data_IF_035159436948
#
_entry.id   IF_035159436948
#
_cell.length_a   1.000
_cell.length_b   1.000
_cell.length_c   1.000
_cell.angle_alpha   90.00
_cell.angle_beta   90.00
_cell.angle_gamma   90.00
#
_symmetry.space_group_name_H-M   'P 1'
#
loop_
_entity.id
_entity.type
_entity.pdbx_description
1 polymer ?
#
# COMPACT_ATOMS: atom_id res chain seq x y z
N UNK A 1 -2.36 -23.42 -5.11
CA UNK A 1 -2.11 -22.10 -4.35
C UNK A 1 -1.46 -21.12 -5.15
N UNK A 2 -0.40 -21.32 -6.55
CA UNK A 2 0.22 -20.59 -7.54
C UNK A 2 -1.10 -20.09 -7.99
N UNK A 3 -2.15 -21.12 -8.51
CA UNK A 3 -3.22 -20.46 -9.34
C UNK A 3 -3.93 -19.67 -8.92
N UNK A 4 -4.11 -20.06 -7.60
CA UNK A 4 -5.63 -19.04 -7.13
C UNK A 4 -4.50 -17.17 -6.50
N UNK A 5 -3.16 -17.76 -6.17
CA UNK A 5 -2.56 -16.28 -6.12
C UNK A 5 -2.47 -15.27 -7.59
N UNK A 6 -2.72 -15.74 -8.59
CA UNK A 6 -2.24 -15.59 -9.90
C UNK A 6 -3.88 -15.10 -10.29
N UNK A 7 -5.06 -16.07 -9.56
CA UNK A 7 -6.26 -15.16 -9.96
C UNK A 7 -6.37 -13.97 -9.48
N UNK A 8 -6.19 -13.50 -8.55
CA UNK A 8 -6.17 -12.33 -6.91
C UNK A 8 -4.78 -11.54 -6.75
N UNK A 9 -4.14 -10.99 -7.75
CA UNK A 9 -3.22 -10.33 -6.96
C UNK A 9 -3.09 -9.04 -5.64
N UNK A 10 -3.82 -9.25 -5.58
CA UNK A 10 -4.21 -7.83 -4.05
C UNK A 10 -3.98 -9.03 -2.52
N UNK A 11 -3.76 -10.33 -2.55
CA UNK A 11 -3.88 -10.91 -1.72
C UNK A 11 -2.27 -11.19 -1.52
N UNK A 12 -1.73 -11.06 -2.38
CA UNK A 12 -0.10 -11.55 -2.16
C UNK A 12 0.41 -10.13 -2.44
N UNK A 13 -0.13 -8.72 -2.61
CA UNK A 13 0.03 -7.54 -2.52
C UNK A 13 0.23 -6.99 -1.46
N UNK A 14 -0.73 -7.50 -0.79
CA UNK A 14 -0.99 -6.85 0.46
C UNK A 14 -0.25 -7.20 1.59
N UNK A 15 0.60 -8.64 1.51
CA UNK A 15 1.35 -8.87 2.37
C UNK A 15 2.98 -8.07 2.24
N UNK A 16 3.00 -7.69 1.17
CA UNK A 16 3.98 -7.23 0.26
C UNK A 16 4.39 -5.61 1.23
N UNK A 17 3.51 -5.09 1.78
CA UNK A 17 3.51 -3.88 2.04
C UNK A 17 3.80 -3.95 3.85
N UNK A 18 3.59 -4.70 4.62
CA UNK A 18 4.34 -5.29 5.73
C UNK A 18 5.73 -5.37 5.77
N UNK A 19 6.26 -5.78 4.37
CA UNK A 19 7.77 -5.75 4.32
C UNK A 19 8.80 -4.67 5.11
N UNK A 20 7.75 -3.25 5.00
CA UNK A 20 8.00 -2.23 5.36
C UNK A 20 8.51 -1.99 6.53
N UNK A 21 7.54 -2.54 7.48
CA UNK A 21 8.07 -2.82 9.10
C UNK A 21 9.28 -2.62 9.25
N UNK A 22 10.18 -4.08 8.93
CA UNK A 22 11.55 -4.66 9.46
C UNK A 22 12.03 -3.85 8.69
N UNK A 23 11.77 -3.44 7.53
CA UNK A 23 13.41 -1.84 7.26
C UNK A 23 13.00 -0.72 7.92
N UNK A 24 12.20 -0.06 8.36
CA UNK A 24 11.79 1.22 8.78
C UNK A 24 12.23 0.97 10.15
N UNK A 25 12.31 -0.58 10.97
CA UNK A 25 13.20 -0.47 12.24
C UNK A 25 14.47 -0.25 12.14
N UNK A 26 14.57 -1.14 11.24
CA UNK A 26 16.41 -1.35 11.03
C UNK A 26 17.20 0.09 10.76
N UNK A 27 16.29 0.95 10.00
CA UNK A 27 16.33 2.10 9.42
C UNK A 27 16.54 3.59 10.71
N UNK A 28 16.22 3.04 11.66
CA UNK A 28 15.40 3.81 12.96
C UNK A 28 14.39 4.68 12.73
N UNK A 29 13.61 4.64 11.73
CA UNK A 29 12.46 5.68 11.22
C UNK A 29 11.46 6.08 11.71
N UNK A 30 11.59 5.33 13.36
CA UNK A 30 10.35 4.99 13.78
C UNK A 30 9.20 5.79 13.43
N UNK A 31 9.42 7.10 13.24
CA UNK A 31 7.70 8.19 12.99
C UNK A 31 7.16 7.12 11.60
N UNK A 32 7.35 6.24 11.10
CA UNK A 32 6.63 5.82 9.98
C UNK A 32 5.97 4.87 10.64
N UNK A 33 6.47 3.79 11.57
CA UNK A 33 5.64 2.72 11.86
C UNK A 33 4.36 3.12 12.75
N UNK A 34 3.71 4.24 13.07
CA UNK A 34 2.76 4.74 13.37
C UNK A 34 1.36 4.92 12.77
N UNK A 35 1.63 4.48 10.84
CA UNK A 35 0.82 4.52 9.48
C UNK A 35 1.43 2.87 9.01
N UNK A 36 2.55 2.12 8.87
CA UNK A 36 2.78 1.44 8.43
C UNK A 36 2.18 0.19 9.28
N UNK A 37 1.98 0.00 10.23
CA UNK A 37 1.84 -1.19 11.15
C UNK A 37 -0.04 -0.90 11.31
N UNK A 38 -0.57 0.13 11.49
CA UNK A 38 -2.02 0.16 11.13
C UNK A 38 -2.46 -0.71 9.97
N UNK A 39 -1.70 0.34 8.53
CA UNK A 39 -2.10 -0.18 7.11
C UNK A 39 -2.00 -1.78 6.98
N UNK A 40 -0.50 -2.09 7.12
CA UNK A 40 -0.11 -4.12 7.28
C UNK A 40 -1.32 -4.71 7.82
N UNK A 41 -1.89 -4.37 8.24
CA UNK A 41 -2.57 -4.84 9.65
C UNK A 41 -4.33 -5.07 8.65
N UNK A 42 -4.80 -3.49 8.70
CA UNK A 42 -5.83 -3.40 7.40
C UNK A 42 -5.71 -4.29 6.53
N UNK A 43 -4.90 -4.09 5.53
CA UNK A 43 -4.99 -4.35 4.13
C UNK A 43 -4.74 -5.71 4.35
N UNK A 44 -4.09 -6.46 5.21
CA UNK A 44 -3.84 -8.05 4.71
C UNK A 44 -5.48 -8.52 5.84
N UNK A 45 -5.69 -7.73 6.30
CA UNK A 45 -7.48 -8.45 7.03
C UNK A 45 -8.51 -8.45 5.38
N UNK A 46 -8.45 -6.93 4.76
CA UNK A 46 -9.73 -7.18 4.00
C UNK A 46 -9.08 -7.88 2.67
N UNK A 47 -7.97 -8.04 2.34
CA UNK A 47 -7.79 -8.84 1.30
C UNK A 47 -7.55 -10.00 1.24
N UNK A 48 -7.76 -10.31 2.20
CA UNK A 48 -7.81 -12.20 3.21
C UNK A 48 -8.63 -12.24 3.71
N UNK A 49 -9.77 -12.20 3.13
CA UNK A 49 -11.31 -12.31 3.63
C UNK A 49 -11.23 -12.60 5.11
N UNK A 50 -10.35 -11.73 6.22
CA UNK A 50 -11.23 -11.91 6.76
C UNK A 50 -11.96 -11.05 7.65
N UNK A 51 -13.30 -12.07 8.03
CA UNK A 51 -15.13 -11.49 8.28
C UNK A 51 -14.87 -11.35 9.54
N UNK A 52 -14.05 -11.43 10.67
CA UNK A 52 -14.43 -11.15 11.94
C UNK A 52 -14.29 -9.66 11.95
N UNK A 53 -14.10 -8.43 11.14
CA UNK A 53 -13.82 -7.58 11.84
C UNK A 53 -15.11 -6.22 10.61
N UNK A 54 -16.00 -6.32 11.61
CA UNK A 54 -17.07 -5.14 10.73
C UNK A 54 -16.43 -3.84 9.91
N UNK A 55 -16.93 -3.32 9.27
CA UNK A 55 -16.43 -2.26 8.16
C UNK A 55 -14.67 -1.91 8.22
N UNK A 56 -14.19 -3.33 8.24
CA UNK A 56 -12.67 -3.66 7.72
C UNK A 56 -12.13 -2.15 6.56
N UNK A 57 -12.78 -2.95 5.52
CA UNK A 57 -12.86 -1.51 4.05
C UNK A 57 -12.47 0.06 4.35
N UNK A 58 -13.35 0.77 5.09
CA UNK A 58 -13.55 1.71 5.84
C UNK A 58 -12.49 2.22 6.58
N UNK A 59 -12.24 1.15 7.85
CA UNK A 59 -10.77 1.55 8.28
C UNK A 59 -9.74 1.28 7.65
N UNK A 60 -9.36 0.23 6.37
CA UNK A 60 -8.10 0.09 5.78
C UNK A 60 -8.43 1.10 4.90
N UNK A 61 -9.20 1.52 4.06
CA UNK A 61 -9.42 3.28 2.96
C UNK A 61 -8.91 4.15 4.46
N UNK A 62 -9.06 4.40 5.20
CA UNK A 62 -8.49 5.45 6.09
C UNK A 62 -7.07 5.66 6.78
N UNK A 63 -6.37 4.36 7.39
CA UNK A 63 -5.38 3.69 7.49
C UNK A 63 -4.63 4.22 5.95
N UNK A 64 -4.49 4.11 5.28
CA UNK A 64 -4.13 3.91 4.16
C UNK A 64 -3.84 5.57 3.14
N UNK A 65 -4.79 6.22 3.40
CA UNK A 65 -5.05 7.83 3.50
C UNK A 65 -4.52 8.54 4.32
N UNK A 66 -4.39 7.48 5.38
CA UNK A 66 -3.57 8.67 6.45
C UNK A 66 -1.74 7.72 6.09
N UNK A 67 -1.83 6.81 6.14
CA UNK A 67 -0.03 6.84 5.47
C UNK A 67 0.24 7.02 4.51
N UNK A 68 -0.39 7.46 3.20
CA UNK A 68 -0.22 8.44 2.44
C UNK A 68 -0.23 9.65 2.55
N UNK A 69 -0.38 10.01 3.10
CA UNK A 69 -0.34 11.50 3.71
C UNK A 69 1.27 11.86 4.08
N UNK A 70 1.07 11.19 5.33
CA UNK A 70 2.33 11.44 5.91
C UNK A 70 4.00 10.93 5.61
N UNK A 71 3.50 9.69 4.64
CA UNK A 71 4.84 9.63 3.88
C UNK A 71 5.37 10.52 2.87
N UNK A 72 4.16 11.07 1.94
CA UNK A 72 4.28 11.84 0.96
C UNK A 72 4.71 13.34 1.74
N UNK A 73 4.43 13.42 2.81
CA UNK A 73 4.41 14.93 3.27
C UNK A 73 5.85 14.57 3.75
N UNK A 74 6.49 13.78 4.13
CA UNK A 74 7.97 13.52 4.43
C UNK A 74 9.45 13.40 3.18
N UNK A 75 8.28 13.05 2.52
CA UNK A 75 9.08 12.32 0.67
C UNK A 75 9.42 14.19 0.33
N UNK A 76 8.31 15.18 0.45
CA UNK A 76 8.69 16.41 0.49
C UNK A 76 9.65 16.71 1.04
N UNK A 77 9.67 16.62 2.53
CA UNK A 77 10.36 17.64 3.80
C UNK A 77 12.23 16.84 3.01
N UNK A 78 12.08 15.80 2.67
CA UNK A 78 13.65 15.29 2.47
C UNK A 78 13.61 15.61 1.53
N UNK A 79 13.11 16.08 0.04
CA UNK A 79 12.82 16.63 -1.59
C UNK A 79 13.36 15.00 -2.44
N UNK A 80 12.71 14.07 -1.52
CA UNK A 80 13.21 12.39 -2.24
C UNK A 80 12.12 12.33 -2.81
N UNK A 81 12.68 12.48 -4.53
CA UNK A 81 12.06 12.73 -5.88
C UNK A 81 11.16 11.38 -5.99
N UNK A 82 12.17 10.19 -5.99
CA UNK A 82 11.57 8.74 -6.48
C UNK A 82 10.44 8.34 -5.59
N UNK A 83 10.39 8.56 -4.37
CA UNK A 83 9.78 8.18 -3.26
C UNK A 83 8.29 9.00 -3.82
N UNK A 84 8.62 10.42 -3.43
CA UNK A 84 7.29 11.76 -3.82
C UNK A 84 6.63 11.11 -5.40
N UNK A 85 6.84 10.55 -6.31
CA UNK A 85 6.70 9.89 -7.61
C UNK A 85 5.72 8.67 -7.44
N UNK A 86 6.90 7.33 -6.71
CA UNK A 86 5.75 6.81 -6.45
C UNK A 86 4.70 6.88 -5.49
N UNK A 87 4.32 7.75 -4.91
CA UNK A 87 3.12 8.37 -4.34
C UNK A 87 2.15 8.88 -5.02
N UNK A 88 2.91 10.01 -6.08
CA UNK A 88 2.03 10.22 -6.97
C UNK A 88 1.34 9.72 -8.20
N UNK A 89 1.75 8.61 -8.60
CA UNK A 89 0.95 7.23 -9.55
C UNK A 89 0.06 6.65 -9.21
N UNK A 90 0.07 6.63 -7.83
CA UNK A 90 -1.00 5.55 -6.88
C UNK A 90 -2.52 6.26 -7.24
N UNK A 91 -2.70 7.26 -6.77
CA UNK A 91 -3.99 7.97 -7.51
C UNK A 91 -4.38 7.78 -8.87
N UNK A 92 -3.66 7.91 -9.69
CA UNK A 92 -4.06 7.52 -11.19
C UNK A 92 -3.96 6.13 -11.39
N UNK A 93 -3.06 5.35 -11.22
CA UNK A 93 -3.49 3.59 -10.86
C UNK A 93 -4.82 3.36 -10.11
N UNK A 94 -5.28 4.04 -9.31
CA UNK A 94 -6.25 4.05 -8.43
C UNK A 94 -7.89 3.85 -9.28
N UNK A 95 -7.53 5.27 -10.16
CA UNK A 95 -8.67 5.47 -11.14
C UNK A 95 -8.83 4.37 -12.72
N UNK A 96 -7.58 4.36 -12.53
CA UNK A 96 -7.70 3.26 -13.80
C UNK A 96 -7.95 1.77 -13.10
N UNK A 97 -7.66 1.18 -12.05
CA UNK A 97 -8.36 0.07 -11.65
C UNK A 97 -9.78 0.05 -11.03
N UNK A 98 -10.55 1.48 -10.89
CA UNK A 98 -11.87 1.88 -10.62
C UNK A 98 -12.64 1.43 -12.26
N UNK A 99 -11.94 2.06 -13.19
CA UNK A 99 -12.17 2.04 -14.34
C UNK A 99 -12.83 0.49 -14.86
N UNK A 100 -11.81 -0.49 -14.93
CA UNK A 100 -11.77 -2.03 -14.94
C UNK A 100 -12.94 -2.46 -13.93
N UNK A 101 -13.45 -2.19 -12.74
CA UNK A 101 -13.97 -2.51 -11.73
C UNK A 101 -15.30 -2.04 -12.53
N UNK A 102 -15.39 -0.80 -13.01
CA UNK A 102 -16.70 -0.46 -13.36
C UNK A 102 -17.42 -1.14 -14.79
N UNK A 103 -16.51 -2.14 -15.34
CA UNK A 103 -16.63 -2.93 -16.40
C UNK A 103 -16.41 -4.01 -16.63
N UNK A 104 -16.96 -4.53 -14.87
CA UNK A 104 -17.00 -5.71 -14.28
C UNK A 104 -15.57 -7.00 -14.85
N UNK A 105 -14.75 -6.54 -15.01
CA UNK A 105 -13.48 -6.80 -15.28
C UNK A 105 -12.60 -6.51 -13.99
N UNK A 106 -12.89 -7.86 -12.75
CA UNK A 106 -12.52 -7.89 -11.58
C UNK A 106 -11.05 -8.13 -11.59
N UNK A 107 -10.75 -8.95 -12.71
CA UNK A 107 -9.03 -9.19 -12.32
C UNK A 107 -7.85 -8.55 -12.85
N UNK A 108 -8.19 -7.36 -13.80
CA UNK A 108 -7.63 -6.53 -14.27
C UNK A 108 -7.53 -5.15 -13.06
N UNK A 109 -9.09 -5.06 -12.73
CA UNK A 109 -9.13 -3.99 -11.40
C UNK A 109 -8.07 -4.09 -10.63
N UNK A 110 -7.79 -5.74 -9.71
CA UNK A 110 -7.24 -6.01 -8.89
C UNK A 110 -5.66 -6.24 -9.24
N UNK A 111 -5.32 -6.45 -10.54
CA UNK A 111 -4.02 -6.46 -10.87
C UNK A 111 -3.84 -4.83 -11.28
N UNK A 112 -4.31 -3.82 -11.15
CA UNK A 112 -3.77 -2.40 -11.07
C UNK A 112 -3.60 -2.40 -9.78
N UNK A 113 -4.92 -2.33 -8.79
CA UNK A 113 -4.89 -2.30 -7.20
C UNK A 113 -3.36 -2.70 -6.85
N UNK A 114 -3.06 -3.72 -7.31
CA UNK A 114 -2.30 -4.65 -6.50
C UNK A 114 -0.56 -3.63 -6.98
N UNK A 115 -0.79 -3.14 -7.87
CA UNK A 115 0.57 -1.80 -8.18
C UNK A 115 0.68 -0.90 -7.41
N UNK A 116 -0.84 -0.50 -6.63
CA UNK A 116 -0.45 0.68 -5.96
C UNK A 116 0.29 0.06 -4.51
N UNK A 117 0.01 -1.25 -4.11
CA UNK A 117 1.11 -1.71 -2.80
C UNK A 117 2.36 -1.51 -3.26
N UNK A 118 2.43 -2.49 -4.51
CA UNK A 118 3.80 -2.39 -4.92
C UNK A 118 4.50 -0.96 -5.02
N UNK A 119 4.22 0.14 -5.40
CA UNK A 119 4.28 1.45 -5.79
C UNK A 119 4.54 2.13 -4.37
N UNK A 120 3.71 2.06 -3.16
CA UNK A 120 3.57 2.17 -1.96
C UNK A 120 4.62 1.92 -1.19
N UNK A 121 4.87 0.91 -1.38
CA UNK A 121 6.35 -0.34 -0.81
C UNK A 121 7.65 0.68 -0.94
N UNK A 122 7.43 0.29 -2.47
CA UNK A 122 8.98 0.91 -3.28
C UNK A 122 9.40 1.96 -2.87
N UNK A 123 8.57 3.00 -2.69
CA UNK A 123 8.29 4.13 -2.37
C UNK A 123 8.56 4.65 -0.86
N UNK A 124 7.91 3.72 -0.19
CA UNK A 124 7.90 3.57 1.30
C UNK A 124 9.63 2.99 1.84
N UNK A 125 10.19 2.41 0.87
CA UNK A 125 11.82 1.59 1.63
C UNK A 125 12.43 2.39 0.80
N UNK A 126 12.62 3.22 -0.19
CA UNK A 126 13.38 4.73 -0.67
C UNK A 126 13.31 5.58 0.27
N UNK A 127 12.54 5.85 0.91
CA UNK A 127 11.75 6.91 2.32
C UNK A 127 12.75 6.17 3.20
N UNK A 128 12.60 5.58 3.31
CA UNK A 128 13.49 5.14 4.83
C UNK A 128 14.82 5.01 4.59
N UNK A 129 15.22 4.59 3.49
CA UNK A 129 16.71 4.52 3.70
C UNK A 129 17.39 5.81 2.90
N UNK A 130 16.83 6.50 2.42
CA UNK A 130 17.21 7.96 1.95
C UNK A 130 17.09 8.94 2.96
N UNK A 131 16.80 8.59 4.21
CA UNK A 131 16.11 9.89 5.53
C UNK A 131 17.20 9.77 6.89
N UNK A 132 17.70 8.16 6.54
CA UNK A 132 19.15 7.83 7.88
C UNK A 132 20.49 8.67 6.91
#
# INVERSE_FOLDING_TARGET
MFKYLSSNPCHLSSVVLSLNIPITIYYNNNIFLLTEIPVGITTILYHNDFRCVKNIRNIDIFAAQLAFWQHMYYAIIYQIAFSRNCYIICPIIFLVSKYYQKNNDLFMSNFFHSFIHYFLTIGTIFLNVMID
#
